data_IF_415219049920
#
_entry.id   IF_415219049920
#
_cell.length_a   1.000
_cell.length_b   1.000
_cell.length_c   1.000
_cell.angle_alpha   90.00
_cell.angle_beta   90.00
_cell.angle_gamma   90.00
#
_symmetry.space_group_name_H-M   'P 1'
#
loop_
_entity.id
_entity.type
_entity.pdbx_description
1 polymer ?
#
# COMPACT_ATOMS: atom_id res chain seq x y z
N UNK A 1 -4.11 -1.19 4.51
CA UNK A 1 -3.56 -1.18 5.98
C UNK A 1 -3.45 -1.97 6.60
N UNK A 2 -2.32 -2.15 7.92
CA UNK A 2 -2.54 -3.06 8.78
C UNK A 2 -3.23 -2.32 10.24
N UNK A 3 -3.48 -3.17 10.99
CA UNK A 3 -4.39 -2.98 12.39
C UNK A 3 -3.61 -2.59 13.63
N UNK A 4 -2.01 -2.59 13.49
CA UNK A 4 -1.02 -2.41 14.12
C UNK A 4 0.75 -2.13 13.48
N UNK A 5 1.47 -1.57 13.86
CA UNK A 5 2.39 -1.63 13.04
C UNK A 5 3.58 -2.43 12.89
N UNK A 6 3.15 -3.36 13.36
CA UNK A 6 3.95 -4.78 12.88
C UNK A 6 3.92 -5.36 11.36
N UNK A 7 5.14 -4.92 10.96
CA UNK A 7 5.16 -5.84 9.47
C UNK A 7 4.70 -4.20 8.47
N UNK A 8 3.81 -3.30 8.78
CA UNK A 8 4.41 -2.21 8.22
C UNK A 8 5.65 -1.16 8.46
N UNK A 9 6.40 -1.39 9.04
CA UNK A 9 7.94 -0.73 9.36
C UNK A 9 8.75 -1.56 9.23
N UNK A 10 8.79 -1.91 7.85
CA UNK A 10 9.74 -3.57 7.44
C UNK A 10 10.55 -2.06 6.77
N UNK A 11 12.18 -2.35 6.79
CA UNK A 11 13.04 -1.13 5.82
C UNK A 11 13.02 -1.14 4.90
N UNK A 12 13.56 -0.25 4.18
CA UNK A 12 13.50 -0.59 2.90
C UNK A 12 12.32 -1.22 2.10
N UNK A 13 11.36 -1.10 2.26
CA UNK A 13 9.73 -2.35 1.74
C UNK A 13 10.18 -1.54 -0.01
N UNK A 14 9.61 -0.28 -0.06
CA UNK A 14 9.99 -0.33 -1.54
C UNK A 14 11.07 -0.31 -2.15
N UNK A 15 12.30 -0.23 -1.95
CA UNK A 15 13.69 -0.46 -2.45
C UNK A 15 13.81 -2.24 -2.82
N UNK A 16 13.20 -2.61 -1.83
CA UNK A 16 13.60 -4.10 -1.97
C UNK A 16 12.91 -4.85 -3.30
N UNK A 17 11.79 -4.27 -4.11
CA UNK A 17 11.13 -4.65 -4.81
C UNK A 17 11.61 -3.51 -6.37
N UNK A 18 12.52 -2.81 -6.27
CA UNK A 18 12.90 -2.51 -7.27
C UNK A 18 14.52 -2.72 -7.52
N UNK A 19 14.55 -2.96 -8.75
CA UNK A 19 16.07 -3.45 -9.41
C UNK A 19 16.71 -1.96 -9.37
N UNK A 20 18.26 -2.16 -9.94
CA UNK A 20 19.34 -1.30 -9.25
C UNK A 20 18.69 -0.18 -10.11
N UNK A 21 18.30 -0.19 -11.95
CA UNK A 21 18.42 1.31 -12.39
C UNK A 21 16.97 1.77 -12.06
N UNK A 22 16.08 0.98 -11.32
CA UNK A 22 15.07 1.63 -10.42
C UNK A 22 15.32 2.40 -9.66
N UNK A 23 16.53 1.94 -8.87
CA UNK A 23 16.72 2.64 -6.67
C UNK A 23 17.52 3.90 -7.61
N UNK A 24 18.36 3.59 -8.65
CA UNK A 24 19.05 4.52 -8.88
C UNK A 24 18.23 5.81 -9.51
N UNK A 25 17.16 5.35 -10.04
CA UNK A 25 16.04 6.81 -10.50
C UNK A 25 15.68 7.07 -9.35
N UNK A 26 15.06 6.59 -8.58
CA UNK A 26 14.47 6.77 -7.06
C UNK A 26 15.55 7.41 -6.68
N UNK A 27 16.54 7.54 -5.98
CA UNK A 27 17.99 8.20 -5.21
C UNK A 27 18.00 9.61 -6.28
N UNK A 28 17.97 9.48 -7.45
CA UNK A 28 18.25 10.84 -7.92
C UNK A 28 17.21 11.64 -8.02
N UNK A 29 15.62 11.42 -8.24
CA UNK A 29 14.23 11.86 -7.73
C UNK A 29 14.32 12.60 -6.53
N UNK A 30 14.83 11.70 -5.57
CA UNK A 30 14.37 11.99 -4.21
C UNK A 30 15.92 12.99 -3.74
N UNK A 31 16.91 12.93 -4.05
CA UNK A 31 17.88 14.18 -3.84
C UNK A 31 17.66 15.65 -4.41
N UNK A 32 16.59 15.34 -5.34
CA UNK A 32 15.53 16.78 -5.85
C UNK A 32 14.99 17.44 -5.05
N UNK A 33 14.04 16.24 -4.58
CA UNK A 33 12.77 16.80 -3.32
C UNK A 33 14.06 17.13 -2.14
N UNK A 34 14.87 16.97 -2.14
CA UNK A 34 15.84 16.87 -0.74
C UNK A 34 16.25 18.49 -0.93
N UNK A 35 16.69 18.67 -2.03
CA UNK A 35 16.99 20.11 -2.47
C UNK A 35 15.96 21.22 -2.70
N UNK A 36 14.85 20.63 -2.24
CA UNK A 36 13.49 21.86 -2.51
C UNK A 36 12.78 21.84 -3.71
N UNK A 37 13.13 20.80 -4.96
CA UNK A 37 12.21 20.42 -5.92
C UNK A 37 11.01 19.90 -5.65
N UNK A 38 9.62 20.56 -5.42
CA UNK A 38 8.58 20.43 -5.26
C UNK A 38 7.93 20.02 -6.70
N UNK A 39 8.59 20.29 -7.63
CA UNK A 39 7.76 20.79 -9.23
C UNK A 39 7.18 19.18 -9.17
N UNK A 40 5.88 19.82 -10.28
CA UNK A 40 5.03 18.50 -10.82
C UNK A 40 6.15 17.41 -11.45
N UNK A 41 6.70 17.58 -11.78
CA UNK A 41 7.66 16.76 -13.11
C UNK A 41 8.59 16.25 -12.24
N UNK A 42 9.12 16.74 -10.96
CA UNK A 42 9.96 15.53 -10.05
C UNK A 42 9.21 15.01 -9.32
N UNK A 43 8.71 15.45 -8.41
CA UNK A 43 7.43 14.44 -8.05
C UNK A 43 6.40 13.62 -9.38
N UNK A 44 6.35 13.12 -10.21
CA UNK A 44 5.97 12.66 -11.40
C UNK A 44 6.92 11.58 -11.55
N UNK A 45 8.33 12.00 -11.76
CA UNK A 45 9.83 11.41 -11.84
C UNK A 45 9.87 10.32 -10.89
N UNK A 46 9.98 11.01 -9.30
CA UNK A 46 10.14 10.25 -8.39
C UNK A 46 8.71 8.70 -8.09
N UNK A 47 7.43 9.44 -8.79
CA UNK A 47 6.46 8.38 -8.61
C UNK A 47 6.37 7.07 -10.19
N UNK A 48 7.37 7.28 -11.12
CA UNK A 48 7.50 6.64 -12.09
C UNK A 48 8.85 5.48 -11.83
N UNK A 49 9.23 5.86 -10.44
CA UNK A 49 10.49 4.98 -10.24
C UNK A 49 10.03 4.47 -8.96
N UNK A 50 9.31 4.55 -8.55
CA UNK A 50 8.30 3.99 -6.89
C UNK A 50 6.97 2.82 -7.96
N UNK A 51 6.51 3.95 -8.99
CA UNK A 51 5.28 2.52 -9.55
C UNK A 51 5.31 1.17 -10.03
N UNK A 52 6.83 1.13 -10.26
CA UNK A 52 6.49 -0.95 -10.50
C UNK A 52 6.59 -1.71 -9.49
N UNK A 53 6.81 -0.93 -8.28
CA UNK A 53 6.28 -2.10 -6.75
C UNK A 53 5.06 -1.94 -6.91
N UNK A 54 4.00 -1.03 -6.55
CA UNK A 54 2.89 -1.25 -6.50
C UNK A 54 1.71 -1.57 -7.25
N UNK A 55 2.60 -1.92 -8.93
CA UNK A 55 1.09 -2.85 -9.65
C UNK A 55 2.17 -3.61 -9.92
N UNK A 56 1.21 -4.84 -10.65
CA UNK A 56 1.68 -6.56 -11.46
C UNK A 56 1.87 -6.33 -12.72
N UNK A 57 0.98 -5.07 -13.35
CA UNK A 57 0.00 -4.95 -14.76
C UNK A 57 1.48 -3.78 -15.44
N UNK A 58 2.63 -3.41 -15.48
CA UNK A 58 3.40 -2.41 -15.79
C UNK A 58 2.65 -1.43 -16.27
N UNK A 59 1.82 -1.56 -17.33
CA UNK A 59 0.88 -0.69 -17.75
C UNK A 59 -0.02 0.47 -17.32
N UNK A 60 0.13 0.60 -15.70
CA UNK A 60 -0.51 0.67 -15.08
C UNK A 60 0.62 1.99 -14.38
N UNK A 61 1.83 1.74 -14.47
CA UNK A 61 2.90 2.80 -14.00
C UNK A 61 2.47 4.05 -14.34
N UNK A 62 1.79 4.58 -15.67
CA UNK A 62 1.73 6.21 -15.58
C UNK A 62 0.49 6.66 -14.95
N UNK A 63 -0.59 5.61 -14.72
CA UNK A 63 -1.76 5.94 -13.52
C UNK A 63 -1.23 6.19 -12.18
N UNK A 64 -0.17 5.10 -12.01
CA UNK A 64 -0.22 5.08 -10.31
C UNK A 64 1.16 6.05 -10.25
N UNK A 65 2.18 6.54 -11.28
CA UNK A 65 2.90 7.55 -11.46
C UNK A 65 2.40 8.79 -10.58
N UNK A 66 1.27 9.44 -11.10
CA UNK A 66 0.17 10.31 -11.13
C UNK A 66 -0.29 10.81 -10.10
N UNK A 67 -0.99 9.56 -9.28
CA UNK A 67 -1.52 9.42 -8.17
C UNK A 67 -0.17 9.59 -7.13
N UNK A 68 0.60 9.43 -6.75
CA UNK A 68 1.88 9.31 -6.51
C UNK A 68 2.40 10.82 -6.22
N UNK A 69 2.07 11.67 -6.94
CA UNK A 69 2.27 12.93 -6.82
C UNK A 69 1.47 13.24 -5.66
N UNK A 70 0.62 13.28 -5.78
CA UNK A 70 -0.68 14.10 -5.14
C UNK A 70 -0.14 13.28 -2.99
N UNK A 71 0.44 13.01 -2.95
CA UNK A 71 1.52 12.20 -1.38
C UNK A 71 1.64 13.48 -0.90
N UNK A 72 1.26 14.13 0.27
CA UNK A 72 1.68 15.23 1.38
C UNK A 72 2.80 14.41 2.47
N UNK A 73 3.98 14.30 1.55
CA UNK A 73 5.02 13.16 2.10
C UNK A 73 5.16 13.87 3.67
N UNK A 74 5.51 15.45 4.07
CA UNK A 74 4.97 16.17 5.35
C UNK A 74 3.81 15.63 6.75
N UNK A 75 2.86 15.28 6.05
CA UNK A 75 2.00 15.16 6.76
C UNK A 75 1.94 13.61 7.00
N UNK A 76 2.32 13.34 5.97
CA UNK A 76 2.72 11.44 6.33
C UNK A 76 3.41 11.20 6.71
N UNK A 77 4.62 11.75 6.83
CA UNK A 77 5.50 11.67 8.48
C UNK A 77 5.05 12.02 9.72
N UNK A 78 4.12 12.93 9.66
CA UNK A 78 4.14 13.46 11.19
C UNK A 78 3.05 12.39 11.50
N UNK A 79 2.15 11.68 10.77
CA UNK A 79 1.32 10.85 10.95
C UNK A 79 2.09 9.24 11.61
N UNK A 80 2.88 8.71 10.88
CA UNK A 80 3.78 7.54 11.31
C UNK A 80 4.68 8.13 12.54
N UNK A 81 4.96 8.88 12.90
CA UNK A 81 5.50 9.46 14.06
C UNK A 81 4.63 9.70 15.08
N UNK A 82 3.42 10.07 15.08
CA UNK A 82 2.73 9.81 15.96
C UNK A 82 2.12 8.17 16.29
N UNK A 83 1.59 8.07 15.82
CA UNK A 83 1.42 6.21 15.46
C UNK A 83 2.28 5.58 16.35
N UNK A 84 4.00 6.12 15.92
CA UNK A 84 4.76 5.03 16.56
C UNK A 84 4.70 5.84 17.77
N UNK A 85 4.89 6.88 18.45
CA UNK A 85 4.69 7.40 19.80
C UNK A 85 4.00 6.84 20.41
N UNK A 86 2.49 6.76 19.97
CA UNK A 86 1.44 6.30 20.76
C UNK A 86 1.33 4.77 20.43
N UNK A 87 2.28 3.90 20.24
CA UNK A 87 2.23 2.49 20.08
C UNK A 87 0.99 1.92 19.34
N UNK A 88 0.50 2.83 18.05
CA UNK A 88 -1.15 2.37 17.22
C UNK A 88 -0.47 0.78 17.41
N UNK A 89 -1.97 0.25 18.25
CA UNK A 89 -2.48 -0.91 18.10
C UNK A 89 -3.87 -1.28 17.87
N UNK A 90 -4.74 -1.15 16.86
CA UNK A 90 -5.93 -0.92 17.18
C UNK A 90 -7.00 -2.71 17.35
N UNK A 91 -6.03 -3.83 17.11
CA UNK A 91 -6.59 -5.29 17.43
C UNK A 91 -7.20 -5.23 18.80
N UNK A 92 -6.87 -4.85 19.94
CA UNK A 92 -8.05 -4.52 20.92
C UNK A 92 -9.11 -4.38 21.30
N UNK A 93 -9.75 -3.57 19.90
CA UNK A 93 -11.17 -2.64 20.04
C UNK A 93 -11.48 -3.34 18.49
N UNK A 94 -11.04 -4.28 17.69
CA UNK A 94 -11.17 -4.48 16.64
C UNK A 94 -11.73 -5.94 16.56
N UNK A 95 -11.27 -6.42 17.73
CA UNK A 95 -11.81 -7.71 17.94
C UNK A 95 -13.50 -7.99 18.74
N UNK A 96 -14.18 -7.15 19.14
CA UNK A 96 -15.36 -6.25 19.36
C UNK A 96 -15.97 -5.89 18.40
N UNK A 97 -15.78 -6.02 17.31
CA UNK A 97 -16.39 -5.44 16.02
C UNK A 97 -17.31 -6.52 15.44
N UNK A 98 -17.86 -6.35 14.83
CA UNK A 98 -19.35 -7.84 15.01
C UNK A 98 -19.51 -7.51 13.34
N UNK A 99 -19.79 -6.68 12.77
CA UNK A 99 -20.21 -6.01 11.31
C UNK A 99 -19.55 -6.66 10.34
N UNK A 100 -19.68 -7.50 9.32
CA UNK A 100 -19.31 -8.39 8.31
C UNK A 100 -17.88 -7.20 7.63
N UNK A 101 -16.59 -7.97 7.63
CA UNK A 101 -15.68 -6.97 6.92
C UNK A 101 -14.83 -8.00 5.70
N UNK A 102 -14.74 -7.55 4.76
CA UNK A 102 -13.84 -7.92 3.57
C UNK A 102 -12.43 -7.51 3.56
N UNK A 103 -11.45 -8.06 3.52
CA UNK A 103 -10.43 -7.71 3.76
C UNK A 103 -9.59 -8.40 2.43
N UNK A 104 -9.41 -7.89 1.39
CA UNK A 104 -8.53 -7.92 -0.05
C UNK A 104 -7.53 -7.28 -0.39
N UNK A 105 -6.22 -8.08 -0.75
CA UNK A 105 -5.17 -8.08 -0.69
C UNK A 105 -4.18 -8.66 -2.05
N UNK A 106 -3.78 -7.95 -2.60
CA UNK A 106 -2.35 -8.55 -3.40
C UNK A 106 -1.59 -9.56 -3.31
N UNK A 107 -1.55 -10.73 -3.43
CA UNK A 107 -0.38 -12.00 -3.24
C UNK A 107 1.01 -11.34 -3.69
N UNK A 108 1.51 -10.59 -3.94
CA UNK A 108 2.53 -9.47 -4.42
C UNK A 108 2.46 -8.45 -4.20
N UNK A 109 1.60 -8.09 -3.31
CA UNK A 109 1.53 -6.34 -2.87
C UNK A 109 3.20 -6.60 -2.13
N UNK A 110 3.71 -5.01 -1.90
CA UNK A 110 4.93 -4.85 -1.25
C UNK A 110 4.49 -4.92 0.49
N UNK A 111 3.30 -4.82 0.82
CA UNK A 111 2.71 -5.12 1.97
C UNK A 111 2.71 -6.65 2.13
N UNK A 112 3.24 -7.21 3.05
CA UNK A 112 3.15 -8.98 3.49
C UNK A 112 1.58 -9.03 3.33
N UNK A 113 1.87 -10.63 2.98
CA UNK A 113 0.06 -10.93 3.24
C UNK A 113 -0.41 -11.11 4.40
N UNK A 114 0.96 -11.77 5.26
CA UNK A 114 0.57 -11.81 7.20
C UNK A 114 -0.06 -10.82 7.43
N UNK A 115 -0.22 -9.50 7.52
CA UNK A 115 -1.28 -8.35 7.37
C UNK A 115 -2.34 -8.45 7.35
N UNK A 116 -2.78 -8.85 6.17
CA UNK A 116 -4.00 -9.20 5.63
C UNK A 116 -4.60 -10.49 6.57
N UNK A 117 -3.56 -11.17 7.06
CA UNK A 117 -3.84 -12.78 8.15
C UNK A 117 -4.09 -12.30 9.78
N UNK A 118 -3.08 -11.42 9.94
CA UNK A 118 -3.67 -10.85 11.31
C UNK A 118 -4.92 -9.91 10.76
N UNK A 119 -5.05 -8.94 10.82
CA UNK A 119 -6.46 -8.10 10.32
C UNK A 119 -7.43 -9.58 10.13
N UNK A 120 -7.52 -10.05 9.27
CA UNK A 120 -8.59 -11.72 8.97
C UNK A 120 -8.89 -12.04 11.13
N UNK A 121 -7.43 -12.39 11.31
CA UNK A 121 -7.61 -13.10 12.87
C UNK A 121 -8.31 -12.15 14.16
N UNK A 122 -7.96 -11.00 13.66
CA UNK A 122 -8.63 -9.86 14.63
C UNK A 122 -9.71 -9.87 14.79
N UNK A 123 -10.63 -9.50 13.03
CA UNK A 123 -12.14 -9.27 12.81
C UNK A 123 -12.69 -10.91 13.21
N UNK A 124 -13.39 -10.21 14.17
CA UNK A 124 -14.35 -11.61 14.28
C UNK A 124 -15.79 -12.58 13.09
N UNK A 125 -15.67 -11.71 12.77
CA UNK A 125 -16.68 -11.51 10.88
C UNK A 125 -15.98 -10.80 10.19
N UNK A 126 -15.00 -11.51 9.53
CA UNK A 126 -13.96 -11.31 8.50
C UNK A 126 -13.87 -12.29 7.43
N UNK A 127 -14.02 -12.00 6.22
CA UNK A 127 -13.25 -12.65 4.95
C UNK A 127 -12.28 -12.26 4.46
N UNK A 128 -11.18 -12.66 4.27
CA UNK A 128 -10.07 -12.48 3.63
C UNK A 128 -9.90 -12.75 1.76
N UNK A 129 -9.37 -12.76 1.20
CA UNK A 129 -9.61 -12.51 -0.15
C UNK A 129 -8.01 -11.99 -0.76
N UNK A 130 -7.30 -13.38 -1.21
CA UNK A 130 -6.10 -12.64 -1.84
C UNK A 130 -5.64 -12.51 -3.24
N UNK A 131 -5.91 -11.91 -3.81
CA UNK A 131 -5.65 -11.85 -5.23
C UNK A 131 -4.11 -12.35 -5.81
N UNK A 132 -4.38 -13.05 -6.99
CA UNK A 132 -3.30 -13.93 -7.61
C UNK A 132 -2.68 -12.45 -8.70
N UNK A 133 -1.42 -12.55 -9.35
CA UNK A 133 -1.04 -11.59 -10.05
C UNK A 133 -1.36 -10.11 -9.89
N UNK A 134 -1.14 -10.06 -8.40
CA UNK A 134 -2.07 -8.36 -7.89
C UNK A 134 -0.61 -8.08 -6.98
N UNK A 135 -0.57 -6.78 -7.01
CA UNK A 135 0.03 -5.87 -5.88
C UNK A 135 -1.10 -5.04 -5.39
N UNK A 136 -0.46 -4.39 -4.94
CA UNK A 136 -1.30 -3.04 -3.83
C UNK A 136 -2.33 -2.77 -4.65
N UNK A 137 -2.55 -2.34 -5.55
CA UNK A 137 -3.57 -1.56 -6.61
C UNK A 137 -4.62 -2.77 -7.31
N UNK A 138 -5.27 -3.33 -6.36
CA UNK A 138 -6.04 -4.79 -7.07
C UNK A 138 -7.46 -4.38 -7.81
N UNK A 139 -8.11 -3.51 -7.53
CA UNK A 139 -8.72 -2.83 -8.79
C UNK A 139 -8.42 -2.39 -10.27
N UNK A 140 -6.50 -2.22 -10.41
CA UNK A 140 -6.21 -2.17 -11.69
C UNK A 140 -5.90 -3.47 -11.99
N UNK A 141 -4.77 -4.39 -11.14
CA UNK A 141 -4.07 -5.47 -11.38
C UNK A 141 -5.47 -6.59 -11.94
N UNK A 142 -6.18 -6.84 -10.79
CA UNK A 142 -7.24 -8.05 -10.76
C UNK A 142 -8.64 -7.61 -11.33
N UNK A 143 -9.03 -6.72 -11.26
CA UNK A 143 -10.09 -5.72 -11.95
C UNK A 143 -11.41 -6.56 -11.57
N UNK A 144 -11.68 -7.69 -12.44
CA UNK A 144 -12.72 -8.46 -12.45
C UNK A 144 -13.12 -9.18 -10.89
N UNK A 145 -12.09 -9.79 -10.28
CA UNK A 145 -12.08 -10.36 -9.09
C UNK A 145 -12.18 -9.52 -8.01
N UNK A 146 -11.68 -8.35 -7.92
CA UNK A 146 -11.72 -7.31 -7.16
C UNK A 146 -13.37 -6.94 -6.72
N UNK A 147 -14.09 -6.52 -7.79
CA UNK A 147 -15.25 -5.88 -7.82
C UNK A 147 -16.17 -7.20 -7.68
N UNK A 148 -15.98 -8.03 -8.30
CA UNK A 148 -16.90 -9.38 -7.77
C UNK A 148 -16.58 -9.66 -6.53
N UNK A 149 -15.71 -9.76 -5.75
CA UNK A 149 -15.59 -9.87 -4.40
C UNK A 149 -16.38 -8.57 -3.47
N UNK A 150 -16.24 -8.28 -3.91
CA UNK A 150 -16.97 -6.60 -3.14
C UNK A 150 -18.59 -7.14 -3.64
N UNK A 151 -18.93 -6.94 -4.57
CA UNK A 151 -20.17 -7.18 -5.08
C UNK A 151 -21.07 -8.45 -4.03
N UNK A 152 -19.95 -9.55 -4.54
CA UNK A 152 -20.57 -10.65 -3.20
C UNK A 152 -20.65 -10.22 -2.54
N UNK A 153 -20.14 -9.50 -1.17
CA UNK A 153 -19.67 -8.98 0.03
C UNK A 153 -21.27 -8.32 0.37
N UNK A 154 -21.57 -7.10 -0.61
CA UNK A 154 -22.51 -6.34 -0.37
C UNK A 154 -23.92 -7.00 -0.43
N UNK A 155 -23.84 -7.94 -1.59
CA UNK A 155 -25.06 -8.40 -1.18
C UNK A 155 -25.54 -9.43 -0.25
N UNK A 156 -25.23 -9.90 0.65
CA UNK A 156 -25.04 -11.24 1.67
C UNK A 156 -25.41 -10.52 2.96
#
# INVERSE_FOLDING_TARGET
GGVDLTLLETPNLIESGLNQSQKDSLNYWNSKIDKGDNSHATRLGRGRAMAPVYVYNQKFIPIIAERLTQSNLALNGLLWNDMRKMGFDCKPKLQHFKNPVLIIQGKEDIISNEIGEIAHKTYTNSKLILLENCKHYGWLDAEEKYFSAIDSFLMN
#
